data_IF_170442300799
#
_entry.id   IF_170442300799
#
_cell.length_a   1.000
_cell.length_b   1.000
_cell.length_c   1.000
_cell.angle_alpha   90.00
_cell.angle_beta   90.00
_cell.angle_gamma   90.00
#
_symmetry.space_group_name_H-M   'P 1'
#
loop_
_entity.id
_entity.type
_entity.pdbx_description
1 polymer ?
#
# COMPACT_ATOMS: atom_id res chain seq x y z
N UNK A 1 6.12 -1.71 -17.71
CA UNK A 1 5.41 -1.80 -15.90
C UNK A 1 6.02 -1.56 -14.91
N UNK A 2 7.18 -2.31 -14.47
CA UNK A 2 7.21 -2.52 -13.24
C UNK A 2 7.59 -0.66 -12.57
N UNK A 3 8.60 -0.19 -13.47
CA UNK A 3 8.77 1.41 -12.89
C UNK A 3 7.65 2.05 -12.62
N UNK A 4 6.20 1.69 -13.67
CA UNK A 4 5.11 2.62 -13.45
C UNK A 4 4.46 2.18 -12.03
N UNK A 5 4.64 0.57 -11.39
CA UNK A 5 4.17 1.00 -10.58
C UNK A 5 4.93 1.12 -9.33
N UNK A 6 6.13 1.06 -9.53
CA UNK A 6 7.18 1.66 -8.47
C UNK A 6 7.06 3.07 -8.13
N UNK A 7 6.77 3.54 -9.33
CA UNK A 7 6.46 5.17 -9.42
C UNK A 7 5.16 5.66 -8.34
N UNK A 8 4.20 5.22 -9.25
CA UNK A 8 2.66 5.16 -8.89
C UNK A 8 2.57 4.54 -7.27
N UNK A 9 2.71 3.79 -7.05
CA UNK A 9 2.76 3.10 -5.52
C UNK A 9 3.69 4.48 -4.35
N UNK A 10 4.89 5.07 -4.76
CA UNK A 10 5.79 5.72 -4.22
C UNK A 10 4.77 6.97 -4.28
N UNK A 11 4.34 7.61 -5.45
CA UNK A 11 3.56 8.59 -4.95
C UNK A 11 2.18 8.62 -4.49
N UNK A 12 1.31 7.62 -4.46
CA UNK A 12 0.25 6.81 -3.79
C UNK A 12 0.73 7.19 -2.37
N UNK A 13 1.97 6.93 -1.58
CA UNK A 13 1.97 6.43 -0.41
C UNK A 13 1.83 8.26 0.39
N UNK A 14 2.45 9.09 -0.89
CA UNK A 14 3.43 10.52 -0.33
C UNK A 14 1.97 11.50 -0.51
N UNK A 15 1.12 11.05 -1.10
CA UNK A 15 0.16 12.19 -2.03
C UNK A 15 -1.59 11.57 -2.29
N UNK A 16 -1.63 10.22 -1.72
CA UNK A 16 -2.90 10.07 -1.67
C UNK A 16 -3.34 9.31 -3.01
N UNK A 17 -4.38 9.05 -3.27
CA UNK A 17 -5.26 8.82 -4.73
C UNK A 17 -4.73 9.85 -5.55
N UNK A 18 -4.66 11.14 -5.22
CA UNK A 18 -4.34 11.95 -6.31
C UNK A 18 -2.96 11.69 -6.83
N UNK A 19 -1.64 11.51 -6.17
CA UNK A 19 -0.44 10.61 -6.53
C UNK A 19 -0.61 9.60 -7.66
N UNK A 20 -1.26 9.12 -8.39
CA UNK A 20 -1.50 8.13 -9.14
C UNK A 20 -2.11 8.64 -10.52
N UNK A 21 -1.38 10.35 -10.58
CA UNK A 21 -1.96 10.78 -11.62
C UNK A 21 -0.75 10.73 -12.91
N UNK A 22 -1.01 9.96 -13.91
CA UNK A 22 -1.02 9.38 -15.53
C UNK A 22 0.46 10.57 -15.50
N UNK A 23 0.57 11.80 -16.35
CA UNK A 23 1.91 12.18 -16.34
C UNK A 23 3.05 12.34 -15.52
N UNK A 24 2.42 12.43 -14.12
CA UNK A 24 3.77 12.46 -12.79
C UNK A 24 3.95 11.27 -12.80
N UNK A 25 3.00 10.01 -12.64
CA UNK A 25 3.89 8.99 -12.88
C UNK A 25 4.60 8.26 -14.23
N UNK A 26 4.26 8.85 -15.03
CA UNK A 26 4.80 8.63 -16.25
C UNK A 26 6.45 9.64 -16.33
N UNK A 27 6.59 10.48 -16.13
CA UNK A 27 7.60 11.12 -15.67
C UNK A 27 8.54 10.76 -14.78
N UNK A 28 7.83 9.86 -13.58
CA UNK A 28 9.08 9.69 -12.06
C UNK A 28 9.21 8.19 -13.34
N UNK A 29 8.70 7.17 -13.94
CA UNK A 29 9.32 6.38 -14.91
C UNK A 29 9.75 6.24 -15.55
N UNK A 30 10.32 7.66 -16.05
CA UNK A 30 11.08 7.89 -17.63
C UNK A 30 10.40 7.71 -18.64
N UNK A 31 9.31 7.32 -18.81
CA UNK A 31 8.24 6.67 -19.74
C UNK A 31 7.40 7.75 -20.29
N UNK A 32 7.88 8.44 -21.42
CA UNK A 32 6.72 9.14 -22.70
C UNK A 32 5.01 8.58 -22.33
N UNK A 33 4.21 9.96 -21.92
CA UNK A 33 2.98 9.67 -21.57
C UNK A 33 1.96 8.81 -22.56
N UNK A 34 2.39 8.40 -23.86
CA UNK A 34 1.52 7.67 -24.81
C UNK A 34 1.92 5.84 -24.54
N UNK A 35 3.25 6.05 -23.48
CA UNK A 35 3.33 4.81 -23.20
C UNK A 35 2.17 4.09 -22.21
N UNK A 36 1.68 5.20 -21.23
CA UNK A 36 1.06 4.84 -20.04
C UNK A 36 -0.65 3.57 -20.92
N UNK A 37 -1.12 3.82 -21.71
CA UNK A 37 -2.52 3.25 -22.77
C UNK A 37 -2.35 1.61 -22.95
N UNK A 38 -0.53 1.25 -23.42
CA UNK A 38 -0.37 0.43 -23.90
C UNK A 38 -0.19 -0.81 -22.31
N UNK A 39 -0.45 -0.55 -21.42
CA UNK A 39 -0.44 -1.08 -19.72
C UNK A 39 -1.74 -0.59 -19.14
N UNK A 40 -2.03 0.20 -19.06
CA UNK A 40 -3.33 0.75 -18.01
C UNK A 40 -4.44 1.20 -18.98
N UNK A 41 -5.46 0.08 -19.57
CA UNK A 41 -6.43 1.08 -19.50
C UNK A 41 -7.47 2.42 -19.12
N UNK A 42 -6.95 2.77 -17.53
CA UNK A 42 -7.07 3.64 -16.99
C UNK A 42 -6.27 4.45 -15.79
N UNK A 43 -6.56 5.66 -15.38
CA UNK A 43 -5.82 5.74 -14.19
C UNK A 43 -6.62 5.32 -12.73
N UNK A 44 -7.54 4.35 -12.97
CA UNK A 44 -8.41 3.89 -11.96
C UNK A 44 -7.83 2.48 -11.58
N UNK A 45 -7.39 2.03 -12.85
CA UNK A 45 -6.47 0.43 -12.97
C UNK A 45 -5.09 0.68 -12.35
N UNK A 46 -4.51 1.78 -12.78
CA UNK A 46 -2.89 2.17 -11.84
C UNK A 46 -3.21 2.02 -10.33
N UNK A 47 -4.51 2.84 -10.16
CA UNK A 47 -4.68 2.98 -8.66
C UNK A 47 -4.17 1.67 -8.23
N UNK A 48 -5.42 0.88 -8.24
CA UNK A 48 -5.66 -0.71 -8.14
C UNK A 48 -5.00 -0.99 -7.72
N UNK A 49 -3.77 -0.83 -9.11
CA UNK A 49 -2.44 -1.90 -9.09
C UNK A 49 -1.40 -1.32 -8.55
N UNK A 50 -1.21 0.14 -7.88
CA UNK A 50 -0.16 0.39 -7.43
C UNK A 50 -0.65 0.44 -6.33
N UNK A 51 -1.61 -0.04 -5.43
CA UNK A 51 -2.38 -0.27 -3.95
C UNK A 51 -1.87 -1.42 -4.18
N UNK A 52 -1.71 -2.39 -4.61
CA UNK A 52 -1.69 -3.84 -4.34
C UNK A 52 -0.72 -4.11 -4.88
N UNK A 53 0.82 -3.38 -5.62
CA UNK A 53 2.00 -3.42 -5.73
C UNK A 53 2.62 -2.67 -4.03
N UNK A 54 2.08 -1.52 -3.29
CA UNK A 54 2.42 -0.66 -2.80
C UNK A 54 2.79 -1.99 -1.24
N UNK A 55 1.11 -2.68 -0.92
CA UNK A 55 1.16 -3.71 0.09
C UNK A 55 1.61 -5.06 0.12
N UNK A 56 2.22 -5.63 -1.28
CA UNK A 56 2.66 -7.01 -1.58
C UNK A 56 3.89 -6.42 -0.66
N UNK A 57 5.21 -5.82 -1.37
CA UNK A 57 6.50 -5.37 -0.57
C UNK A 57 6.46 -4.67 0.81
N UNK A 58 5.51 -3.94 1.22
CA UNK A 58 5.55 -3.03 2.61
C UNK A 58 4.85 -3.56 3.56
N UNK A 59 3.50 -4.80 3.23
CA UNK A 59 2.86 -6.07 4.68
C UNK A 59 3.80 -6.37 5.36
N UNK A 60 4.42 -6.48 4.18
CA UNK A 60 6.04 -7.66 5.46
C UNK A 60 7.03 -6.90 6.22
N UNK A 61 7.04 -6.22 5.96
CA UNK A 61 7.97 -5.02 6.33
C UNK A 61 7.43 -4.14 7.80
N UNK A 62 6.17 -3.96 7.64
CA UNK A 62 5.69 -3.38 8.90
C UNK A 62 4.83 -4.38 10.04
N UNK A 63 4.31 -5.45 9.71
CA UNK A 63 3.68 -6.83 9.92
C UNK A 63 4.31 -7.53 10.52
N UNK A 64 5.61 -7.37 9.66
CA UNK A 64 6.63 -8.69 10.22
C UNK A 64 6.27 -10.31 9.86
N UNK A 65 7.44 -11.38 10.12
CA UNK A 65 6.96 -12.82 10.32
C UNK A 65 6.04 -13.16 11.67
N UNK A 66 5.03 -13.59 11.18
CA UNK A 66 4.26 -14.39 12.51
C UNK A 66 5.41 -15.16 13.43
N UNK A 67 5.30 -15.11 15.05
CA UNK A 67 6.40 -15.25 15.81
C UNK A 67 4.93 -16.18 17.02
N UNK A 68 5.90 -16.91 17.52
CA UNK A 68 5.43 -17.33 19.09
C UNK A 68 5.32 -16.28 19.75
N UNK A 69 4.02 -15.15 20.19
CA UNK A 69 3.85 -14.24 20.83
C UNK A 69 2.35 -14.17 21.24
N UNK A 70 2.27 -13.19 22.89
CA UNK A 70 1.10 -12.65 23.00
C UNK A 70 0.64 -11.97 22.71
N UNK A 71 -0.89 -11.52 22.69
CA UNK A 71 -1.24 -10.61 21.69
C UNK A 71 -0.85 -9.18 22.12
N UNK A 72 -0.62 -8.35 23.50
CA UNK A 72 -0.26 -7.36 23.74
C UNK A 72 1.75 -7.47 23.52
N UNK A 73 2.50 -7.96 23.61
CA UNK A 73 3.65 -8.99 22.78
C UNK A 73 3.84 -8.15 21.12
N UNK A 74 2.88 -8.94 20.62
CA UNK A 74 2.63 -8.33 19.37
C UNK A 74 2.23 -6.89 18.92
N UNK A 75 1.41 -6.21 19.88
CA UNK A 75 0.78 -5.14 19.27
C UNK A 75 1.99 -3.92 19.54
N UNK A 76 2.87 -4.68 20.64
CA UNK A 76 3.85 -3.83 20.92
C UNK A 76 5.55 -3.73 19.74
N UNK A 77 5.46 -5.18 19.24
CA UNK A 77 6.45 -5.27 18.07
C UNK A 77 5.75 -4.51 16.94
N UNK A 78 4.61 -4.59 16.27
CA UNK A 78 3.58 -4.02 15.38
C UNK A 78 4.17 -2.34 15.63
N UNK A 79 3.68 -1.76 16.81
CA UNK A 79 4.00 -1.01 16.93
C UNK A 79 5.06 -0.14 16.86
N UNK A 80 6.64 -0.62 17.11
CA UNK A 80 7.63 -0.61 17.38
C UNK A 80 8.09 -0.11 15.56
N UNK A 81 7.82 -1.06 15.14
CA UNK A 81 7.71 -1.16 13.36
C UNK A 81 7.19 -0.26 12.82
N UNK A 82 5.93 -0.14 13.15
CA UNK A 82 5.17 1.34 12.23
C UNK A 82 5.52 2.69 13.07
N UNK A 83 5.38 2.57 14.67
CA UNK A 83 5.92 4.30 14.80
C UNK A 83 7.15 4.40 15.12
N UNK A 84 8.02 4.78 13.63
CA UNK A 84 9.10 5.39 14.01
C UNK A 84 9.75 6.72 12.72
N UNK A 85 10.39 7.08 12.90
CA UNK A 85 11.05 8.76 12.65
C UNK A 85 11.04 8.10 11.02
N UNK A 86 11.80 7.20 10.56
CA UNK A 86 11.88 6.63 9.32
C UNK A 86 10.18 6.72 8.43
N UNK A 87 9.52 6.29 9.23
CA UNK A 87 8.00 5.90 8.80
C UNK A 87 7.47 7.03 8.66
N UNK A 88 7.36 8.18 9.61
CA UNK A 88 6.88 9.34 9.24
C UNK A 88 8.24 10.30 8.22
N UNK A 89 9.45 9.90 8.08
CA UNK A 89 9.72 10.83 7.20
C UNK A 89 9.87 10.66 5.72
N UNK A 90 9.66 9.17 5.76
CA UNK A 90 9.47 9.13 4.32
C UNK A 90 8.44 7.75 4.08
N UNK A 91 7.49 9.01 3.95
CA UNK A 91 5.73 8.03 3.63
C UNK A 91 6.10 8.00 2.16
N UNK A 92 6.59 7.87 1.31
CA UNK A 92 6.76 7.08 -0.15
C UNK A 92 7.15 5.48 0.21
N UNK A 93 7.76 5.07 1.71
CA UNK A 93 8.08 4.05 1.82
C UNK A 93 6.89 3.11 2.89
N UNK A 94 6.00 4.24 3.22
CA UNK A 94 5.16 3.91 4.39
C UNK A 94 3.61 3.24 4.16
N UNK A 95 2.73 3.23 4.73
CA UNK A 95 1.45 2.09 4.98
C UNK A 95 0.62 2.87 3.74
N UNK A 96 0.50 2.23 2.65
CA UNK A 96 -0.76 2.89 1.78
C UNK A 96 -2.04 2.97 1.93
N UNK A 97 -2.02 1.77 3.04
CA UNK A 97 -3.61 1.69 3.34
C UNK A 97 -3.80 3.48 4.53
N UNK A 98 -2.61 3.47 5.12
CA UNK A 98 -2.83 4.69 5.85
C UNK A 98 -2.78 6.05 5.23
N UNK A 99 -2.22 5.46 3.94
CA UNK A 99 -1.87 7.00 3.01
C UNK A 99 -3.91 7.07 2.15
N UNK A 100 -4.01 6.36 2.04
CA UNK A 100 -5.69 6.35 1.29
C UNK A 100 -6.91 6.57 1.83
N UNK A 101 -6.50 6.10 3.33
CA UNK A 101 -8.29 5.64 3.95
C UNK A 101 -9.06 6.67 3.96
N UNK A 102 -8.42 7.86 4.03
CA UNK A 102 -9.60 9.02 4.02
C UNK A 102 -9.96 9.20 2.56
N UNK A 103 -9.77 8.79 1.79
CA UNK A 103 -9.81 8.87 -0.12
C UNK A 103 -11.02 7.57 -0.77
N UNK A 104 -10.95 6.46 -0.23
CA UNK A 104 -11.17 5.52 -0.36
C UNK A 104 -12.60 5.48 0.00
N UNK A 105 -13.30 6.09 0.44
CA UNK A 105 -14.69 6.23 0.71
C UNK A 105 -15.69 6.79 -0.42
N UNK A 106 -14.61 7.62 -1.32
CA UNK A 106 -14.77 8.80 -1.93
C UNK A 106 -14.72 7.91 -3.78
N UNK A 107 -13.47 7.14 -3.89
CA UNK A 107 -13.07 6.67 -4.69
C UNK A 107 -13.94 5.69 -5.90
N UNK A 108 -13.59 4.79 -7.24
CA UNK A 108 -14.05 4.39 -7.69
C UNK A 108 -14.38 2.85 -7.04
N UNK A 109 -15.68 2.24 -6.99
CA UNK A 109 -16.12 1.11 -6.35
C UNK A 109 -15.22 0.06 -6.32
N UNK A 110 -14.29 -0.14 -7.58
CA UNK A 110 -13.16 -1.29 -7.76
C UNK A 110 -12.15 -0.69 -6.61
N UNK A 111 -11.52 0.21 -6.85
CA UNK A 111 -10.52 0.56 -5.97
C UNK A 111 -10.74 0.37 -4.47
N UNK A 112 -11.84 1.12 -3.77
CA UNK A 112 -12.77 0.49 -2.59
C UNK A 112 -12.86 -1.19 -2.51
N UNK A 113 -13.21 -1.67 -3.32
CA UNK A 113 -12.82 -3.23 -3.19
C UNK A 113 -11.70 -3.42 -3.02
N UNK A 114 -10.97 -3.37 -3.99
CA UNK A 114 -9.37 -3.54 -3.49
C UNK A 114 -8.72 -3.27 -2.51
N UNK A 115 -9.39 -2.32 -2.18
CA UNK A 115 -8.75 -1.73 -0.36
C UNK A 115 -9.20 -2.31 1.19
N UNK A 116 -10.42 -2.63 0.32
CA UNK A 116 -10.99 -3.74 1.91
C UNK A 116 -10.56 -5.15 1.32
N UNK A 117 -10.56 -5.49 0.56
CA UNK A 117 -9.44 -7.04 0.42
C UNK A 117 -8.06 -6.78 0.94
N UNK A 118 -7.36 -5.71 0.66
CA UNK A 118 -6.32 -5.47 1.28
C UNK A 118 -6.10 -5.47 2.52
N UNK A 119 -7.10 -4.49 2.87
CA UNK A 119 -7.66 -4.70 4.50
C UNK A 119 -7.56 -5.68 5.30
N UNK A 120 -8.31 -6.33 4.92
CA UNK A 120 -8.79 -7.21 5.23
C UNK A 120 -7.53 -8.71 5.62
N UNK A 121 -6.54 -8.52 4.52
CA UNK A 121 -5.24 -9.52 4.49
C UNK A 121 -4.11 -9.27 5.37
N UNK A 122 -4.25 -7.48 5.62
CA UNK A 122 -2.94 -6.99 6.48
C UNK A 122 -3.96 -7.19 7.64
N UNK A 123 -5.22 -7.00 8.28
CA UNK A 123 -5.93 -7.61 9.40
C UNK A 123 -5.89 -8.94 10.16
N UNK A 124 -5.70 -9.97 8.87
CA UNK A 124 -4.90 -11.44 9.61
C UNK A 124 -3.89 -11.51 9.49
N UNK A 125 -2.87 -10.90 9.30
CA UNK A 125 -1.77 -10.54 9.79
C UNK A 125 -1.32 -9.91 10.91
N UNK A 126 -2.03 -9.17 11.10
CA UNK A 126 -2.02 -7.98 12.65
C UNK A 126 -2.75 -9.01 13.93
N UNK A 127 -3.91 -9.59 13.91
CA UNK A 127 -4.86 -10.09 14.71
C UNK A 127 -4.42 -11.84 15.17
N UNK A 128 -4.40 -12.23 13.53
CA UNK A 128 -4.38 -13.64 13.93
C UNK A 128 -2.35 -14.19 14.06
N UNK A 129 -2.55 -14.65 15.25
CA UNK A 129 -1.65 -15.00 15.59
C UNK A 129 -0.87 -16.64 15.15
N UNK A 130 0.43 -17.04 15.45
CA UNK A 130 -0.08 -18.28 15.58
C UNK A 130 -0.89 -19.31 16.43
N UNK A 131 -1.89 -18.54 17.17
CA UNK A 131 -2.84 -18.89 18.13
C UNK A 131 -3.83 -19.38 17.53
N UNK A 132 -3.58 -20.26 16.69
CA UNK A 132 -4.35 -21.31 15.87
C UNK A 132 -4.38 -23.05 16.38
N UNK A 133 -3.54 -23.13 17.52
CA UNK A 133 -3.28 -24.25 18.74
C UNK A 133 -3.44 -23.55 20.14
N UNK A 134 -4.69 -23.43 20.73
CA UNK A 134 -4.87 -23.98 22.56
C UNK A 134 -6.33 -24.43 22.92
#
# INVERSE_FOLDING_TARGET
MQRILDAAASRSRQEGLSGAAIAAVMGDAALAHGAFYAYFASRNELAVAALRHALRDNRRLWVGKVRPESWPQRLQRLARRYLTRRHRDQPGEGCALAAVATETSRSDPSFRRSYEDELRQSLVGICCGSDAEK
#
